data_IF_956063176864
#
_entry.id   IF_956063176864
#
_cell.length_a   1.000
_cell.length_b   1.000
_cell.length_c   1.000
_cell.angle_alpha   90.00
_cell.angle_beta   90.00
_cell.angle_gamma   90.00
#
_symmetry.space_group_name_H-M   'P 1'
#
loop_
_entity.id
_entity.type
_entity.pdbx_description
1 polymer ?
#
# COMPACT_ATOMS: atom_id res chain seq x y z
N UNK A 1 -46.85 -43.93 -10.69
CA UNK A 1 -45.87 -43.01 -10.26
C UNK A 1 -45.44 -42.46 -9.73
N UNK A 2 -45.18 -42.66 -9.69
CA UNK A 2 -44.39 -41.74 -9.52
C UNK A 2 -44.17 -41.30 -8.79
N UNK A 3 -43.83 -40.70 -8.51
CA UNK A 3 -43.14 -40.37 -7.80
C UNK A 3 -42.34 -40.19 -7.80
N UNK A 4 -42.45 -40.37 -6.95
CA UNK A 4 -41.85 -40.15 -6.48
C UNK A 4 -40.57 -39.61 -6.71
N UNK A 5 -40.33 -39.37 -6.85
CA UNK A 5 -39.58 -39.06 -6.32
C UNK A 5 -39.08 -38.25 -6.28
N UNK A 6 -39.20 -37.62 -5.67
CA UNK A 6 -38.89 -37.55 -4.77
C UNK A 6 -38.43 -36.72 -4.23
N UNK A 7 -38.15 -37.32 -5.03
CA UNK A 7 -37.65 -36.79 -3.87
C UNK A 7 -36.79 -36.65 -3.72
N UNK A 8 -36.55 -36.87 -3.83
CA UNK A 8 -35.75 -36.14 -3.64
C UNK A 8 -35.00 -35.54 -3.68
N UNK A 9 -35.52 -35.55 -2.89
CA UNK A 9 -34.80 -34.82 -2.80
C UNK A 9 -34.18 -34.01 -2.42
N UNK A 10 -34.20 -34.24 -2.57
CA UNK A 10 -33.56 -33.90 -2.05
C UNK A 10 -33.07 -33.54 -1.32
N UNK A 11 -33.30 -33.51 -1.38
CA UNK A 11 -32.62 -33.72 -0.65
C UNK A 11 -31.46 -32.49 -0.39
N UNK A 12 -31.58 -33.07 -0.99
CA UNK A 12 -30.89 -32.18 -0.71
C UNK A 12 -30.19 -31.57 -0.18
N UNK A 13 -30.59 -31.65 -0.50
CA UNK A 13 -29.81 -30.64 0.12
C UNK A 13 -29.21 -30.58 0.56
N UNK A 14 -29.54 -30.28 0.96
CA UNK A 14 -28.75 -29.99 1.88
C UNK A 14 -27.71 -29.72 2.02
N UNK A 15 -27.60 -30.28 1.79
CA UNK A 15 -26.73 -29.91 1.81
C UNK A 15 -25.67 -28.89 2.05
N UNK A 16 -25.93 -28.81 1.42
CA UNK A 16 -26.07 -28.28 1.86
C UNK A 16 -24.99 -27.40 2.70
N UNK A 17 -25.25 -27.40 2.68
CA UNK A 17 -24.51 -26.71 2.95
C UNK A 17 -23.70 -26.48 3.88
N UNK A 18 -23.49 -26.57 3.33
CA UNK A 18 -22.76 -26.67 3.76
C UNK A 18 -21.80 -25.34 3.83
N UNK A 19 -22.00 -25.72 3.60
CA UNK A 19 -21.34 -25.02 3.34
C UNK A 19 -20.72 -24.01 4.30
N UNK A 20 -20.70 -23.62 4.67
CA UNK A 20 -20.75 -23.28 4.73
C UNK A 20 -19.43 -22.75 5.28
N UNK A 21 -19.14 -22.67 5.16
CA UNK A 21 -18.29 -22.61 5.81
C UNK A 21 -17.69 -21.52 5.75
N UNK A 22 -17.89 -21.51 5.91
CA UNK A 22 -16.66 -21.44 6.07
C UNK A 22 -16.22 -20.42 6.09
N UNK A 23 -16.09 -20.43 6.23
CA UNK A 23 -15.50 -19.74 6.92
C UNK A 23 -15.27 -18.70 6.90
N UNK A 24 -15.16 -18.29 6.35
CA UNK A 24 -14.56 -17.54 6.63
C UNK A 24 -13.94 -16.91 7.88
N UNK A 25 -14.18 -17.64 8.07
CA UNK A 25 -13.16 -16.67 8.44
C UNK A 25 -12.67 -16.26 8.86
N UNK A 26 -12.28 -16.12 8.83
CA UNK A 26 -11.67 -15.53 9.08
C UNK A 26 -11.62 -14.36 8.95
N UNK A 27 -11.29 -14.86 9.43
CA UNK A 27 -10.57 -14.10 9.13
C UNK A 27 -10.96 -12.72 9.98
N UNK A 28 -10.82 -12.91 9.82
CA UNK A 28 -10.59 -12.45 10.38
C UNK A 28 -10.61 -11.43 10.81
N UNK A 29 -11.11 -11.96 11.10
CA UNK A 29 -11.25 -10.89 12.04
C UNK A 29 -10.25 -10.62 13.19
N UNK A 30 -9.84 -10.69 12.86
CA UNK A 30 -9.19 -11.40 13.78
C UNK A 30 -9.00 -9.56 13.68
N UNK A 31 -8.61 -9.13 13.19
CA UNK A 31 -8.43 -8.33 13.18
C UNK A 31 -8.28 -6.93 13.58
N UNK A 32 -9.04 -7.20 14.42
CA UNK A 32 -9.44 -6.27 14.91
C UNK A 32 -8.71 -6.02 15.74
N UNK A 33 -8.50 -6.06 16.39
CA UNK A 33 -7.84 -6.02 17.43
C UNK A 33 -6.66 -5.40 16.91
N UNK A 34 -6.09 -6.35 15.94
CA UNK A 34 -5.02 -5.95 15.47
C UNK A 34 -5.26 -4.88 15.24
N UNK A 35 -6.18 -3.91 14.87
CA UNK A 35 -5.83 -2.89 14.92
C UNK A 35 -5.11 -2.58 16.03
N UNK A 36 -4.93 -2.97 16.67
CA UNK A 36 -3.93 -2.19 17.54
C UNK A 36 -2.87 -1.58 16.47
N UNK A 37 -2.15 -0.62 17.02
CA UNK A 37 -0.62 -0.69 16.67
C UNK A 37 0.10 -1.94 16.12
N UNK A 38 0.67 -2.21 15.07
CA UNK A 38 1.25 -3.12 15.06
C UNK A 38 2.92 -2.96 15.89
N UNK A 39 3.15 -4.12 15.99
CA UNK A 39 4.52 -3.76 16.43
C UNK A 39 5.48 -4.82 16.31
N UNK A 40 6.22 -5.38 15.40
CA UNK A 40 7.01 -6.21 15.09
C UNK A 40 7.33 -5.71 13.64
N UNK A 41 8.42 -5.91 13.08
CA UNK A 41 9.24 -5.49 12.04
C UNK A 41 7.82 -6.29 10.68
N UNK A 42 7.70 -7.37 11.02
CA UNK A 42 6.75 -8.34 10.09
C UNK A 42 5.48 -7.25 9.58
N UNK A 43 5.03 -6.50 10.56
CA UNK A 43 3.86 -6.22 10.46
C UNK A 43 3.79 -4.50 9.86
N UNK A 44 5.01 -3.84 10.23
CA UNK A 44 5.38 -2.68 9.40
C UNK A 44 5.92 -3.13 7.78
N UNK A 45 6.49 -3.91 7.55
CA UNK A 45 6.80 -4.29 5.90
C UNK A 45 5.04 -4.82 5.86
N UNK A 46 4.33 -5.30 6.00
CA UNK A 46 3.08 -5.49 5.75
C UNK A 46 2.24 -3.90 5.16
N UNK A 47 2.60 -3.19 6.26
CA UNK A 47 2.22 -1.56 6.25
C UNK A 47 2.72 -0.70 4.69
N UNK A 48 3.97 -1.13 4.83
CA UNK A 48 4.81 -0.25 4.18
C UNK A 48 4.30 -0.97 2.65
N UNK A 49 4.68 -2.16 2.02
CA UNK A 49 4.41 -2.69 1.13
C UNK A 49 2.95 -2.32 0.57
N UNK A 50 1.74 -1.92 1.11
CA UNK A 50 0.56 -1.87 1.26
C UNK A 50 0.48 -0.34 0.56
N UNK A 51 1.02 0.53 1.34
CA UNK A 51 1.28 2.21 1.56
C UNK A 51 2.05 2.24 -0.53
N UNK A 52 2.80 1.37 -0.35
CA UNK A 52 3.65 1.49 -1.46
C UNK A 52 3.35 1.25 -2.86
N UNK A 53 2.44 -0.03 -2.84
CA UNK A 53 1.73 -0.29 -3.94
C UNK A 53 0.83 0.60 -4.13
N UNK A 54 -0.33 0.90 -3.30
CA UNK A 54 -1.38 1.88 -3.22
C UNK A 54 -0.96 3.31 -4.05
N UNK A 55 0.41 4.03 -3.52
CA UNK A 55 0.96 5.31 -3.80
C UNK A 55 1.64 4.80 -5.80
N UNK A 56 2.05 3.69 -5.97
CA UNK A 56 2.21 2.98 -7.07
C UNK A 56 1.49 2.96 -7.94
N UNK A 57 -0.07 2.30 -7.74
CA UNK A 57 -1.33 2.08 -8.48
C UNK A 57 -2.04 3.78 -8.61
N UNK A 58 -2.14 4.88 -7.56
CA UNK A 58 -2.61 6.17 -7.15
C UNK A 58 -1.62 7.10 -9.02
N UNK A 59 -0.17 6.71 -8.80
CA UNK A 59 0.48 7.14 -9.63
C UNK A 59 0.40 7.20 -11.19
N UNK A 60 0.03 6.04 -11.51
CA UNK A 60 -0.41 5.48 -12.56
C UNK A 60 -1.43 5.43 -12.92
N UNK A 61 -2.71 6.14 -12.33
CA UNK A 61 -4.15 6.28 -12.81
C UNK A 61 -3.90 7.80 -12.51
N UNK A 62 -3.30 8.46 -11.93
CA UNK A 62 -3.52 9.96 -11.82
C UNK A 62 -4.47 10.18 -10.76
N UNK A 63 -4.87 9.86 -9.93
CA UNK A 63 -5.51 9.86 -8.49
C UNK A 63 -5.44 10.07 -7.69
N UNK A 64 -5.31 11.60 -7.55
CA UNK A 64 -4.87 11.98 -6.65
C UNK A 64 -5.20 12.27 -5.06
N UNK A 65 -6.72 11.46 -5.26
CA UNK A 65 -7.18 11.44 -3.69
C UNK A 65 -6.74 9.92 -3.50
N UNK A 66 -6.79 8.71 -4.15
CA UNK A 66 -6.05 7.71 -3.48
C UNK A 66 -4.27 7.63 -3.22
N UNK A 67 -3.41 8.89 -4.32
CA UNK A 67 -2.22 9.48 -3.22
C UNK A 67 -2.78 9.89 -2.56
N UNK A 68 -2.96 10.70 -2.13
CA UNK A 68 -3.58 11.47 -0.63
C UNK A 68 -3.25 10.70 0.06
N UNK A 69 -4.12 9.55 0.38
CA UNK A 69 -4.30 8.69 1.13
C UNK A 69 -3.36 8.12 1.68
N UNK A 70 -2.16 7.66 1.15
CA UNK A 70 -0.72 6.92 1.58
C UNK A 70 -0.25 7.91 2.56
N UNK A 71 -0.45 9.53 2.67
CA UNK A 71 0.34 10.51 3.03
C UNK A 71 -0.38 11.24 4.07
N UNK A 72 0.36 11.86 5.25
CA UNK A 72 0.05 12.69 6.25
C UNK A 72 -0.70 14.25 5.47
N UNK A 73 -1.95 14.65 5.18
CA UNK A 73 -2.11 15.63 4.83
C UNK A 73 -1.12 16.90 5.36
N UNK A 74 -0.30 17.72 4.11
CA UNK A 74 0.04 18.58 4.36
C UNK A 74 1.37 18.34 5.04
N UNK A 75 2.10 17.05 4.94
CA UNK A 75 3.45 16.79 5.52
C UNK A 75 4.34 16.60 3.91
N UNK A 76 5.80 16.51 4.95
CA UNK A 76 6.72 16.77 3.68
C UNK A 76 6.53 15.78 2.00
N UNK A 77 6.16 14.34 2.88
CA UNK A 77 5.71 13.47 1.61
C UNK A 77 4.80 13.82 0.74
N UNK A 78 3.08 14.24 1.54
CA UNK A 78 2.19 14.79 0.76
C UNK A 78 2.75 15.61 -0.46
N UNK A 79 3.57 16.83 -0.06
CA UNK A 79 4.51 17.79 -0.87
C UNK A 79 4.74 17.12 -1.82
N UNK A 80 5.57 16.23 -2.26
CA UNK A 80 6.12 15.31 -2.35
C UNK A 80 5.39 14.81 -3.31
N UNK A 81 4.39 13.61 -3.35
CA UNK A 81 3.87 13.34 -4.30
C UNK A 81 3.04 14.29 -4.81
N UNK A 82 2.49 15.10 -4.51
CA UNK A 82 1.77 16.54 -4.96
C UNK A 82 2.76 16.99 -5.90
N UNK A 83 3.62 16.89 -5.78
CA UNK A 83 4.64 17.75 -7.12
C UNK A 83 5.17 16.82 -8.38
N UNK A 84 4.93 15.66 -7.66
CA UNK A 84 4.85 14.81 -8.90
C UNK A 84 3.96 14.40 -9.60
N UNK A 85 2.94 14.06 -9.22
CA UNK A 85 1.35 14.34 -10.05
C UNK A 85 1.11 15.61 -10.71
N UNK A 86 1.15 16.54 -10.22
CA UNK A 86 1.20 17.92 -11.03
C UNK A 86 1.86 17.70 -12.35
N UNK A 87 3.19 17.69 -11.67
CA UNK A 87 4.38 17.44 -13.06
C UNK A 87 3.66 16.53 -14.12
N UNK A 88 3.40 15.49 -13.86
CA UNK A 88 2.87 14.36 -14.79
C UNK A 88 1.56 14.60 -15.78
N UNK A 89 0.92 15.57 -14.83
CA UNK A 89 -0.25 16.70 -15.00
C UNK A 89 0.20 17.25 -16.22
N UNK A 90 0.72 18.44 -15.80
CA UNK A 90 1.38 19.38 -16.82
C UNK A 90 2.18 19.16 -17.43
N UNK A 91 2.76 17.86 -17.78
CA UNK A 91 3.64 17.36 -19.06
C UNK A 91 2.73 16.34 -20.09
N UNK A 92 1.41 16.14 -19.19
CA UNK A 92 0.35 15.19 -19.92
C UNK A 92 1.15 13.75 -20.04
N UNK A 93 1.96 13.67 -19.30
CA UNK A 93 2.54 12.25 -19.20
C UNK A 93 1.72 11.20 -18.42
N UNK A 94 1.72 9.72 -18.71
CA UNK A 94 1.15 8.70 -17.95
C UNK A 94 2.29 8.08 -17.59
N UNK A 95 2.32 7.21 -16.13
CA UNK A 95 3.01 6.42 -16.07
C UNK A 95 2.37 4.70 -16.14
N UNK A 96 2.88 3.64 -16.62
CA UNK A 96 2.82 2.43 -16.33
C UNK A 96 3.80 1.53 -16.12
N UNK A 97 3.54 0.70 -15.30
CA UNK A 97 4.48 -0.61 -15.45
C UNK A 97 5.22 -0.19 -13.65
N UNK A 98 5.05 0.75 -12.76
CA UNK A 98 5.36 0.94 -11.60
C UNK A 98 5.52 0.39 -10.32
N UNK A 99 6.63 -0.09 -10.40
CA UNK A 99 6.01 -1.01 -9.25
C UNK A 99 7.42 -0.99 -8.40
N UNK A 100 6.82 -0.88 -7.30
CA UNK A 100 8.45 -0.40 -5.96
C UNK A 100 8.45 -1.51 -4.99
N UNK A 101 9.61 -2.04 -5.00
CA UNK A 101 9.91 -2.89 -4.20
C UNK A 101 10.06 -2.44 -2.58
N UNK A 102 10.23 -3.48 -1.47
CA UNK A 102 10.52 -2.79 -0.27
C UNK A 102 11.18 -3.98 0.30
N UNK A 103 12.33 -3.72 0.70
CA UNK A 103 12.92 -5.13 1.83
C UNK A 103 13.32 -4.87 2.98
N UNK A 104 14.26 -5.55 3.99
CA UNK A 104 15.04 -5.37 5.17
C UNK A 104 14.04 -4.07 6.07
N UNK A 105 12.84 -4.22 6.29
CA UNK A 105 12.07 -3.22 7.18
C UNK A 105 12.43 -3.75 8.67
N UNK A 106 12.56 -2.45 9.05
CA UNK A 106 13.15 -2.99 10.76
C UNK A 106 13.02 -1.66 11.55
N UNK A 107 12.20 -1.14 12.08
CA UNK A 107 11.35 -0.67 13.33
C UNK A 107 13.40 -0.06 13.77
N UNK A 108 13.19 1.22 13.45
CA UNK A 108 14.57 2.63 13.96
C UNK A 108 13.74 3.14 14.96
N UNK A 109 14.54 4.24 15.82
CA UNK A 109 13.88 5.23 16.38
C UNK A 109 13.88 6.47 15.73
N UNK A 110 12.80 6.78 16.29
CA UNK A 110 12.42 8.37 15.34
C UNK A 110 13.14 9.36 15.35
N UNK A 111 13.71 10.13 14.85
CA UNK A 111 14.51 11.45 14.75
C UNK A 111 13.89 11.98 16.05
N UNK A 112 14.66 13.13 16.42
CA UNK A 112 13.91 13.85 17.16
C UNK A 112 13.05 15.20 16.89
N UNK A 113 13.71 15.57 15.57
CA UNK A 113 12.63 16.62 15.40
C UNK A 113 10.91 16.09 14.60
N UNK A 114 11.43 14.86 14.14
CA UNK A 114 10.08 14.23 13.69
C UNK A 114 9.14 13.62 14.71
N UNK A 115 9.69 13.08 15.87
CA UNK A 115 9.18 12.71 16.89
C UNK A 115 8.06 14.32 17.47
N UNK A 116 8.76 15.64 17.44
CA UNK A 116 7.86 16.62 17.79
C UNK A 116 6.76 16.80 16.75
N UNK A 117 7.11 17.25 15.62
CA UNK A 117 6.05 17.14 14.63
C UNK A 117 4.83 16.19 14.15
N UNK A 118 5.60 15.00 14.82
CA UNK A 118 4.49 13.72 14.62
C UNK A 118 4.59 12.64 15.97
N UNK A 119 3.74 13.22 16.85
CA UNK A 119 4.29 12.52 18.58
C UNK A 119 3.57 10.94 18.43
N UNK A 120 3.16 10.59 17.40
CA UNK A 120 2.45 9.03 17.19
C UNK A 120 3.25 8.85 16.44
N UNK A 121 4.28 9.07 15.98
CA UNK A 121 5.14 8.25 14.45
C UNK A 121 6.25 7.06 15.05
N UNK A 122 6.31 6.12 13.98
CA UNK A 122 7.06 5.05 13.86
C UNK A 122 8.00 5.65 12.92
N UNK A 123 9.22 5.09 13.25
CA UNK A 123 10.31 5.38 11.98
C UNK A 123 10.54 3.48 11.63
N UNK A 124 10.87 3.15 10.39
CA UNK A 124 11.25 2.40 10.21
C UNK A 124 12.18 2.42 9.06
N UNK A 125 13.61 1.96 8.70
CA UNK A 125 14.70 1.68 7.96
C UNK A 125 14.57 0.47 7.03
N UNK A 126 14.74 0.94 5.61
CA UNK A 126 14.18 -0.39 4.55
C UNK A 126 15.03 0.26 3.73
N UNK A 127 15.39 -1.01 2.66
CA UNK A 127 15.52 -1.25 1.52
C UNK A 127 14.33 -0.55 0.29
N UNK A 128 15.01 0.46 -0.93
CA UNK A 128 13.37 0.76 -1.51
C UNK A 128 14.23 0.30 -3.04
N UNK A 129 13.79 -0.01 -3.90
CA UNK A 129 14.08 -0.26 -5.20
C UNK A 129 12.90 -0.30 -6.32
N UNK A 130 12.93 0.51 -7.48
CA UNK A 130 11.91 0.57 -8.34
C UNK A 130 12.16 0.23 -9.77
N UNK A 131 11.45 -1.09 -10.39
CA UNK A 131 11.46 -1.47 -11.50
C UNK A 131 11.35 -0.74 -12.50
N UNK A 132 11.88 -1.20 -13.64
CA UNK A 132 11.72 0.03 -15.21
C UNK A 132 9.92 0.09 -15.00
N UNK A 133 10.18 1.60 -15.61
CA UNK A 133 8.15 1.88 -15.66
C UNK A 133 8.56 2.25 -16.96
N UNK A 134 7.24 3.13 -17.38
CA UNK A 134 7.27 3.56 -18.94
C UNK A 134 6.30 4.82 -18.90
N UNK A 135 7.11 5.58 -19.02
CA UNK A 135 6.14 7.37 -19.68
C UNK A 135 5.61 7.39 -20.93
N UNK A 136 4.45 7.87 -21.12
CA UNK A 136 3.53 7.60 -22.20
C UNK A 136 3.64 8.97 -22.24
N UNK A 137 3.64 9.71 -23.35
CA UNK A 137 3.67 11.65 -23.38
C UNK A 137 1.92 11.29 -24.08
N UNK A 138 1.86 12.84 -24.12
CA UNK A 138 0.43 13.04 -24.80
C UNK A 138 -0.01 12.61 -25.84
N UNK A 139 0.85 12.39 -26.43
CA UNK A 139 0.78 12.53 -28.23
C UNK A 139 1.08 10.67 -28.77
N UNK A 140 1.63 9.96 -27.38
CA UNK A 140 1.64 8.74 -27.62
C UNK A 140 2.67 7.83 -27.28
N UNK A 141 3.67 9.16 -27.77
CA UNK A 141 5.12 8.82 -27.55
C UNK A 141 5.55 7.89 -25.92
N UNK A 142 6.26 6.96 -26.17
CA UNK A 142 6.71 5.63 -24.44
C UNK A 142 8.03 6.16 -24.72
N UNK A 143 8.47 5.95 -23.35
CA UNK A 143 9.57 5.47 -22.72
C UNK A 143 9.83 4.92 -22.31
N UNK A 144 11.13 4.04 -21.65
CA UNK A 144 11.58 3.33 -20.75
C UNK A 144 12.40 4.16 -19.59
N UNK A 145 11.31 4.37 -18.25
CA UNK A 145 12.42 4.48 -17.14
C UNK A 145 12.56 3.77 -16.05
N UNK A 146 14.96 4.07 -16.50
CA UNK A 146 15.20 2.45 -16.21
C UNK A 146 15.10 2.41 -14.38
N UNK A 147 15.25 1.64 -13.87
CA UNK A 147 15.11 0.47 -12.58
C UNK A 147 15.67 1.99 -11.67
N UNK A 148 15.32 1.41 -10.62
CA UNK A 148 16.50 2.59 -9.49
C UNK A 148 17.05 1.48 -8.41
N UNK A 149 17.88 1.27 -8.51
CA UNK A 149 18.55 0.89 -7.79
C UNK A 149 18.09 0.80 -6.20
N UNK A 150 18.33 -0.53 -5.62
CA UNK A 150 18.39 -0.90 -3.94
C UNK A 150 18.95 0.68 -3.67
N UNK A 151 18.27 1.34 -2.23
CA UNK A 151 18.50 1.93 -1.69
C UNK A 151 18.04 2.02 -0.44
N UNK A 152 18.45 2.41 1.00
CA UNK A 152 17.84 2.30 2.46
C UNK A 152 17.41 3.80 2.37
N UNK A 153 16.39 3.60 3.00
CA UNK A 153 15.66 5.01 3.57
C UNK A 153 14.89 4.98 4.93
N UNK A 154 14.52 6.03 5.31
CA UNK A 154 13.88 5.76 6.54
C UNK A 154 12.57 6.18 6.21
N UNK A 155 11.19 5.43 6.72
CA UNK A 155 10.15 6.41 6.69
C UNK A 155 9.71 6.32 7.73
N UNK A 156 9.05 8.03 8.01
CA UNK A 156 8.13 8.20 8.82
C UNK A 156 6.62 7.57 8.75
N UNK A 157 6.05 6.70 9.53
CA UNK A 157 4.88 6.47 9.46
C UNK A 157 4.04 6.65 10.89
N UNK A 158 2.83 7.68 10.33
CA UNK A 158 1.88 7.93 11.69
C UNK A 158 0.69 6.75 11.09
N UNK A 159 0.18 6.52 12.17
CA UNK A 159 -1.13 5.34 12.45
C UNK A 159 -2.77 5.82 12.24
N UNK A 160 -3.55 5.49 12.43
CA UNK A 160 -4.61 5.74 12.33
C UNK A 160 -5.49 6.87 11.43
N UNK A 161 -5.29 6.49 9.96
CA UNK A 161 -4.52 5.06 9.37
C UNK A 161 -2.98 5.21 9.09
N UNK A 162 -2.36 4.61 8.88
CA UNK A 162 -0.96 4.15 8.74
C UNK A 162 -0.79 5.15 7.47
N UNK A 163 0.15 6.14 7.30
CA UNK A 163 0.22 7.37 6.15
C UNK A 163 1.53 7.30 6.56
N UNK A 164 2.46 7.90 5.29
CA UNK A 164 3.57 8.03 5.23
C UNK A 164 3.76 9.64 5.23
N UNK A 165 4.36 10.14 6.51
CA UNK A 165 4.46 11.46 6.72
C UNK A 165 5.84 11.86 6.44
N UNK A 166 7.18 11.75 6.00
CA UNK A 166 8.41 12.10 5.68
C UNK A 166 9.11 10.71 5.49
N UNK A 167 10.15 11.03 4.28
CA UNK A 167 11.08 10.01 3.90
C UNK A 167 12.61 10.87 4.00
N UNK A 168 13.51 9.92 4.33
CA UNK A 168 14.56 10.73 5.29
C UNK A 168 15.46 9.77 4.34
N UNK A 169 16.88 10.10 3.81
CA UNK A 169 17.92 9.34 3.79
C UNK A 169 18.18 8.41 4.69
N UNK A 170 18.60 7.46 4.68
CA UNK A 170 19.19 6.23 5.97
C UNK A 170 20.29 6.88 6.49
N UNK A 171 21.54 7.04 5.39
CA UNK A 171 22.32 7.37 5.89
C UNK A 171 23.25 8.83 5.89
N UNK A 172 23.79 9.06 6.84
CA UNK A 172 24.04 10.71 7.48
C UNK A 172 25.17 11.34 6.86
#
# INVERSE_FOLDING_TARGET
GAGTASEGTASAGPTGPAGPTAPPGPAAPADPADSATPTGSADLAAVVTSLSSARDGALETGDSAALAATTVPGSPAAQADEEMLTALRDSGETVSDLETSVSGVEEVAVPADCAARWPDAVAVRLSRAQQPSTRTAADGTSRTVPAQASHEIILILVPDPWRVAEVLPAEQ
#
